data_IF_513956247960
#
_entry.id   IF_513956247960
#
_cell.length_a   1.000
_cell.length_b   1.000
_cell.length_c   1.000
_cell.angle_alpha   90.00
_cell.angle_beta   90.00
_cell.angle_gamma   90.00
#
_symmetry.space_group_name_H-M   'P 1'
#
loop_
_entity.id
_entity.type
_entity.pdbx_description
1 polymer ?
#
# COMPACT_ATOMS: atom_id res chain seq x y z
N UNK A 1 36.48 -2.80 -25.60
CA UNK A 1 35.91 -1.72 -25.28
C UNK A 1 34.01 -2.09 -25.44
N UNK A 2 33.94 -2.60 -26.15
CA UNK A 2 32.74 -3.42 -26.01
C UNK A 2 31.83 -3.86 -25.34
N UNK A 3 32.26 -4.78 -24.61
CA UNK A 3 32.18 -5.98 -23.51
C UNK A 3 32.38 -5.33 -22.41
N UNK A 4 33.15 -4.35 -21.95
CA UNK A 4 33.39 -3.09 -21.01
C UNK A 4 31.54 -2.34 -20.44
N UNK A 5 31.55 -2.11 -21.77
CA UNK A 5 29.90 -1.38 -21.77
C UNK A 5 29.09 -2.64 -21.69
N UNK A 6 28.87 -3.64 -22.15
CA UNK A 6 28.00 -4.78 -21.86
C UNK A 6 27.76 -4.70 -20.28
N UNK A 7 28.86 -5.16 -19.95
CA UNK A 7 29.50 -5.41 -18.64
C UNK A 7 28.27 -3.89 -17.58
N UNK A 8 28.76 -3.45 -18.05
CA UNK A 8 28.64 -1.78 -17.34
C UNK A 8 26.80 -1.89 -16.85
N UNK A 9 26.04 -2.00 -18.53
CA UNK A 9 24.97 -1.88 -18.82
C UNK A 9 24.36 -2.98 -17.93
N UNK A 10 24.87 -4.17 -17.87
CA UNK A 10 24.08 -5.28 -17.15
C UNK A 10 24.05 -4.92 -16.03
N UNK A 11 24.88 -4.24 -15.09
CA UNK A 11 25.13 -4.36 -13.39
C UNK A 11 24.48 -3.39 -13.55
N UNK A 12 24.53 -1.97 -14.31
CA UNK A 12 23.59 -1.27 -14.05
C UNK A 12 21.62 -1.36 -14.07
N UNK A 13 21.18 -2.21 -15.00
CA UNK A 13 20.31 -2.97 -15.12
C UNK A 13 19.63 -3.61 -13.70
N UNK A 14 20.71 -4.32 -13.07
CA UNK A 14 20.51 -5.09 -11.80
C UNK A 14 20.38 -4.53 -11.12
N UNK A 15 21.17 -3.57 -10.69
CA UNK A 15 20.93 -2.36 -9.64
C UNK A 15 19.71 -1.79 -9.68
N UNK A 16 18.95 -1.26 -10.62
CA UNK A 16 17.64 -0.68 -11.17
C UNK A 16 16.73 -1.24 -10.56
N UNK A 17 16.50 -2.77 -11.39
CA UNK A 17 15.95 -3.80 -10.47
C UNK A 17 15.57 -4.01 -9.60
N UNK A 18 16.62 -4.08 -8.77
CA UNK A 18 17.13 -4.10 -7.23
C UNK A 18 16.28 -2.96 -6.41
N UNK A 19 16.42 -1.80 -6.95
CA UNK A 19 16.17 -0.71 -6.44
C UNK A 19 14.45 -0.42 -6.28
N UNK A 20 14.08 -0.74 -7.86
CA UNK A 20 12.82 -0.70 -7.94
C UNK A 20 11.82 -1.84 -7.02
N UNK A 21 12.86 -3.08 -7.12
CA UNK A 21 12.05 -3.90 -6.31
C UNK A 21 12.14 -3.05 -4.35
N UNK A 22 13.01 -3.02 -3.93
CA UNK A 22 13.59 -2.74 -2.97
C UNK A 22 12.45 -0.96 -2.36
N UNK A 23 12.19 -0.10 -3.56
CA UNK A 23 10.98 0.63 -4.01
C UNK A 23 9.21 0.21 -3.32
N UNK A 24 9.23 -0.64 -4.03
CA UNK A 24 8.28 -1.65 -3.76
C UNK A 24 7.25 -2.36 -2.44
N UNK A 25 8.43 -2.66 -1.82
CA UNK A 25 8.68 -3.24 -0.13
C UNK A 25 8.12 -1.96 0.40
N UNK A 26 8.63 -0.67 0.19
CA UNK A 26 8.47 0.45 1.11
C UNK A 26 7.33 1.04 0.95
N UNK A 27 6.65 1.18 -0.74
CA UNK A 27 5.25 1.66 -0.79
C UNK A 27 4.10 0.43 -0.32
N UNK A 28 4.34 -0.73 -0.18
CA UNK A 28 3.64 -1.55 0.37
C UNK A 28 3.50 -1.21 1.94
N UNK A 29 4.63 -1.30 2.94
CA UNK A 29 4.98 -0.84 4.12
C UNK A 29 4.39 0.99 4.06
N UNK A 30 3.91 1.45 3.40
CA UNK A 30 3.82 2.97 3.45
C UNK A 30 2.18 3.02 3.34
N UNK A 31 1.57 1.75 2.52
CA UNK A 31 0.53 1.56 2.38
C UNK A 31 -0.78 1.23 3.62
N UNK A 32 0.70 0.01 4.00
CA UNK A 32 -0.17 -0.47 5.29
C UNK A 32 0.02 0.44 6.73
N UNK A 33 0.70 1.11 6.94
CA UNK A 33 0.64 2.10 7.85
C UNK A 33 -1.00 3.76 7.60
N UNK A 34 -1.01 3.80 6.41
CA UNK A 34 -1.83 4.60 5.90
C UNK A 34 -3.36 3.36 6.23
N UNK A 35 -3.51 2.98 6.11
CA UNK A 35 -4.72 1.61 6.23
C UNK A 35 -4.63 1.93 7.96
N UNK A 36 -3.92 1.66 8.64
CA UNK A 36 -3.83 1.24 9.95
C UNK A 36 -4.39 2.92 10.71
N UNK A 37 -3.59 4.29 10.10
CA UNK A 37 -3.72 5.37 10.53
C UNK A 37 -5.49 5.84 10.13
N UNK A 38 -6.13 5.15 8.80
CA UNK A 38 -7.48 5.76 8.93
C UNK A 38 -8.22 4.71 9.83
N UNK A 39 -8.21 3.25 9.65
CA UNK A 39 -8.51 2.52 10.75
C UNK A 39 -9.12 3.67 11.73
N UNK A 40 -7.76 3.76 12.70
CA UNK A 40 -7.56 4.49 14.26
C UNK A 40 -8.50 5.82 13.83
N UNK A 41 -7.95 6.60 13.08
CA UNK A 41 -8.78 7.70 12.85
C UNK A 41 -10.71 7.55 13.27
N UNK A 42 -11.16 6.67 12.06
CA UNK A 42 -12.58 6.29 11.69
C UNK A 42 -12.53 5.46 13.17
N UNK A 43 -11.80 4.60 13.75
CA UNK A 43 -12.43 4.07 15.34
C UNK A 43 -12.63 5.23 16.40
N UNK A 44 -11.54 6.10 16.15
CA UNK A 44 -11.72 7.22 17.04
C UNK A 44 -12.94 7.83 17.03
N UNK A 45 -13.20 8.31 15.46
CA UNK A 45 -14.55 9.07 15.30
C UNK A 45 -15.85 8.12 15.86
N UNK A 46 -15.51 7.23 16.29
CA UNK A 46 -16.57 6.58 16.28
C UNK A 46 -17.72 5.83 15.61
N UNK A 47 -16.70 5.45 13.80
CA UNK A 47 -17.58 4.84 12.63
C UNK A 47 -17.75 3.19 12.89
N UNK A 48 -19.40 3.11 12.81
CA UNK A 48 -19.10 1.32 13.28
C UNK A 48 -18.68 0.94 12.22
N UNK A 49 -18.23 -0.62 12.47
CA UNK A 49 -17.39 -1.20 11.70
C UNK A 49 -15.68 -1.24 11.77
N UNK A 50 -15.31 -0.10 12.47
CA UNK A 50 -13.97 0.28 11.74
C UNK A 50 -13.14 0.10 13.21
N UNK A 51 -12.15 -0.55 12.86
CA UNK A 51 -11.22 -1.39 13.73
C UNK A 51 -9.92 -1.26 13.70
N UNK A 52 -8.63 -1.37 14.35
CA UNK A 52 -7.75 -1.43 13.99
C UNK A 52 -7.46 -3.51 13.45
N UNK A 53 -7.22 -3.73 12.08
CA UNK A 53 -7.07 -5.21 12.04
C UNK A 53 -6.35 -5.26 10.52
N UNK A 54 -5.25 -6.51 10.70
CA UNK A 54 -4.63 -6.82 9.16
C UNK A 54 -5.12 -8.02 8.91
N UNK A 55 -6.12 -8.37 9.41
CA UNK A 55 -6.77 -9.55 8.87
C UNK A 55 -7.80 -9.14 7.48
N UNK A 56 -7.26 -10.21 6.22
CA UNK A 56 -7.93 -9.44 4.79
C UNK A 56 -9.05 -9.77 5.42
N UNK A 57 -10.33 -10.18 5.62
CA UNK A 57 -11.66 -10.30 5.49
C UNK A 57 -11.92 -9.21 5.88
N UNK A 58 -12.01 -8.54 7.23
CA UNK A 58 -11.73 -7.78 8.53
C UNK A 58 -11.87 -6.49 6.98
N UNK A 59 -10.54 -6.23 6.43
CA UNK A 59 -10.24 -5.44 5.65
C UNK A 59 -11.02 -4.86 4.63
N UNK A 60 -11.16 -6.03 3.89
CA UNK A 60 -12.51 -6.36 2.61
C UNK A 60 -13.76 -5.68 3.15
N UNK A 61 -14.22 -6.23 4.35
CA UNK A 61 -15.46 -5.63 4.79
C UNK A 61 -15.51 -4.31 5.46
N UNK A 62 -15.02 -3.49 5.89
CA UNK A 62 -14.00 -2.12 6.17
C UNK A 62 -14.19 -1.34 4.81
N UNK A 63 -13.39 -1.99 3.43
CA UNK A 63 -13.47 -1.46 2.60
C UNK A 63 -14.74 -1.13 1.89
N UNK A 64 -15.80 -2.43 2.28
CA UNK A 64 -17.05 -2.01 1.55
C UNK A 64 -17.83 -1.15 2.35
N UNK A 65 -18.14 -0.85 3.43
CA UNK A 65 -18.53 -0.13 4.55
C UNK A 65 -18.04 0.97 4.34
N UNK A 66 -16.51 1.36 3.91
CA UNK A 66 -16.54 3.00 3.23
C UNK A 66 -16.82 2.85 1.82
N UNK A 67 -17.22 2.15 0.81
CA UNK A 67 -17.94 2.65 -0.33
C UNK A 67 -19.25 2.86 -0.05
N UNK A 68 -19.69 1.94 0.93
CA UNK A 68 -21.25 2.42 1.10
C UNK A 68 -21.40 3.97 1.55
N UNK A 69 -20.48 3.89 2.60
CA UNK A 69 -20.46 5.17 3.42
C UNK A 69 -20.46 6.64 2.19
N UNK A 70 -19.19 6.54 1.57
CA UNK A 70 -18.95 7.39 0.44
C UNK A 70 -19.93 7.52 -0.89
N UNK A 71 -20.86 6.41 -1.52
CA UNK A 71 -21.81 6.43 -1.86
C UNK A 71 -23.16 6.85 -1.47
N UNK A 72 -23.09 6.79 -0.52
CA UNK A 72 -24.66 7.60 0.38
C UNK A 72 -24.05 9.05 0.02
N UNK A 73 -22.86 9.41 0.66
CA UNK A 73 -22.83 10.80 1.08
C UNK A 73 -22.50 11.44 -0.05
N UNK A 74 -22.61 10.76 -1.21
CA UNK A 74 -22.35 11.49 -2.71
C UNK A 74 -23.43 12.08 -3.39
N UNK A 75 -25.05 11.51 -2.54
CA UNK A 75 -25.84 11.46 -2.67
C UNK A 75 -26.74 12.76 -2.42
#
# INVERSE_FOLDING_TARGET
MQHKHEKQKRELNERLKKELHDLDKRLLVELDQKVMMQQTTLQAAGVPGFFVTMDSKDLKLQMVILKLIHDVASL
#
